data_IF_521918608345
#
_entry.id   IF_521918608345
#
_cell.length_a   1.000
_cell.length_b   1.000
_cell.length_c   1.000
_cell.angle_alpha   90.00
_cell.angle_beta   90.00
_cell.angle_gamma   90.00
#
_symmetry.space_group_name_H-M   'P 1'
#
loop_
_entity.id
_entity.type
_entity.pdbx_description
1 polymer ?
#
# COMPACT_ATOMS: atom_id res chain seq x y z
N UNK A 1 -0.16 21.46 -46.52
CA UNK A 1 -0.67 21.62 -45.43
C UNK A 1 -1.12 20.49 -44.38
N UNK A 2 -0.77 19.86 -43.65
CA UNK A 2 -1.69 19.20 -42.66
C UNK A 2 -2.95 17.93 -42.93
N UNK A 3 -2.31 17.07 -42.77
CA UNK A 3 -3.15 15.95 -41.85
C UNK A 3 -1.91 14.74 -41.17
N UNK A 4 -1.27 15.17 -40.28
CA UNK A 4 -0.53 14.02 -39.59
C UNK A 4 -0.77 14.42 -38.42
N UNK A 5 -2.97 14.90 -38.04
CA UNK A 5 -3.09 14.35 -36.84
C UNK A 5 -4.26 13.18 -36.77
N UNK A 6 -3.42 11.77 -36.59
CA UNK A 6 -4.76 11.05 -35.93
C UNK A 6 -4.09 9.12 -35.42
N UNK A 7 -2.95 9.08 -35.59
CA UNK A 7 -1.99 8.01 -35.21
C UNK A 7 -2.08 8.13 -33.46
N UNK A 8 -2.34 9.34 -33.01
CA UNK A 8 -2.57 9.38 -31.78
C UNK A 8 -3.84 8.65 -31.04
N UNK A 9 -4.30 7.90 -32.19
CA UNK A 9 -5.20 6.70 -31.34
C UNK A 9 -4.66 5.78 -30.69
N UNK A 10 -4.05 6.69 -29.48
CA UNK A 10 -3.25 6.07 -28.45
C UNK A 10 -4.45 4.61 -27.64
N UNK A 11 -3.57 3.29 -27.86
CA UNK A 11 -4.50 2.18 -27.37
C UNK A 11 -4.74 2.80 -25.20
N UNK A 12 -5.82 3.50 -25.09
CA UNK A 12 -5.73 3.31 -23.71
C UNK A 12 -5.77 2.20 -23.35
N UNK A 13 -4.27 1.56 -22.73
CA UNK A 13 -4.06 0.35 -21.62
C UNK A 13 -5.06 0.40 -20.84
N UNK A 14 -5.49 -0.92 -20.39
CA UNK A 14 -6.60 -1.20 -19.36
C UNK A 14 -5.50 -1.12 -18.30
N UNK A 15 -6.38 -1.18 -17.29
CA UNK A 15 -5.13 -1.10 -15.76
C UNK A 15 -4.53 -2.51 -15.54
N UNK A 16 -4.47 -3.32 -16.12
CA UNK A 16 -4.08 -5.02 -16.50
C UNK A 16 -3.11 -4.82 -16.34
N UNK A 17 -2.99 -4.27 -18.31
CA UNK A 17 -1.56 -4.21 -19.17
C UNK A 17 -0.83 -3.19 -18.46
N UNK A 18 -1.29 -2.26 -17.98
CA UNK A 18 -0.46 -1.37 -16.97
C UNK A 18 0.52 -2.26 -15.98
N UNK A 19 -0.14 -2.69 -14.68
CA UNK A 19 0.36 -3.83 -13.69
C UNK A 19 0.89 -4.65 -14.51
N UNK A 20 0.70 -5.43 -16.18
CA UNK A 20 1.92 -6.24 -16.82
C UNK A 20 2.76 -6.03 -16.84
N UNK A 21 3.10 -4.36 -17.23
CA UNK A 21 4.38 -3.00 -17.77
C UNK A 21 5.06 -3.05 -16.32
N UNK A 22 4.20 -3.02 -14.98
CA UNK A 22 5.08 -2.96 -13.28
C UNK A 22 6.32 -4.29 -13.19
N UNK A 23 5.20 -5.28 -13.40
CA UNK A 23 5.49 -7.04 -13.33
C UNK A 23 6.89 -7.34 -14.26
N UNK A 24 6.70 -6.37 -15.23
CA UNK A 24 8.30 -6.96 -15.77
C UNK A 24 9.47 -5.70 -16.09
N UNK A 25 9.05 -5.43 -14.77
CA UNK A 25 9.84 -4.02 -14.62
C UNK A 25 10.35 -2.65 -15.91
N UNK A 26 9.15 -2.54 -16.30
CA UNK A 26 8.98 -1.51 -17.04
C UNK A 26 8.64 -0.35 -16.35
N UNK A 27 9.15 0.22 -15.45
CA UNK A 27 8.47 0.87 -14.63
C UNK A 27 8.19 2.88 -15.14
N UNK A 28 9.87 2.96 -15.91
CA UNK A 28 9.52 4.10 -16.58
C UNK A 28 8.26 4.49 -17.96
N UNK A 29 7.72 3.00 -18.31
CA UNK A 29 6.69 3.28 -19.07
C UNK A 29 5.05 2.67 -18.24
N UNK A 30 5.84 2.52 -17.16
CA UNK A 30 4.12 2.32 -16.22
C UNK A 30 3.75 3.23 -15.38
N UNK A 31 4.72 4.13 -14.94
CA UNK A 31 4.23 5.80 -14.26
C UNK A 31 3.49 6.45 -14.66
N UNK A 32 3.90 6.93 -15.96
CA UNK A 32 2.99 7.84 -16.39
C UNK A 32 1.58 7.27 -16.90
N UNK A 33 1.40 6.03 -17.49
CA UNK A 33 -0.36 5.74 -17.44
C UNK A 33 -0.66 5.09 -16.18
N UNK A 34 -0.01 4.88 -14.66
CA UNK A 34 -0.57 4.51 -13.58
C UNK A 34 -1.70 6.19 -13.20
N UNK A 35 -0.51 7.02 -13.46
CA UNK A 35 -0.70 8.66 -13.33
C UNK A 35 -2.15 8.72 -14.26
N UNK A 36 -2.21 9.03 -15.29
CA UNK A 36 -3.07 8.76 -16.01
C UNK A 36 -4.84 8.49 -16.15
N UNK A 37 -4.59 6.82 -15.28
CA UNK A 37 -5.44 6.29 -14.87
C UNK A 37 -5.94 6.60 -13.38
N UNK A 38 -5.24 6.93 -12.96
CA UNK A 38 -5.07 7.22 -11.32
C UNK A 38 -6.46 8.63 -11.70
N UNK A 39 -5.99 9.70 -12.45
CA UNK A 39 -7.07 10.50 -12.76
C UNK A 39 -8.21 10.19 -12.92
N UNK A 40 -8.81 9.21 -13.56
CA UNK A 40 -9.91 8.43 -14.11
C UNK A 40 -10.66 8.20 -12.51
N UNK A 41 -9.51 8.13 -11.48
CA UNK A 41 -10.21 7.57 -9.92
C UNK A 41 -10.21 6.32 -9.86
N UNK A 42 -9.36 5.52 -10.57
CA UNK A 42 -8.79 4.19 -10.17
C UNK A 42 -8.36 4.02 -9.56
N UNK A 43 -8.55 2.98 -8.16
CA UNK A 43 -8.04 2.78 -7.24
C UNK A 43 -6.53 1.78 -6.65
N UNK A 44 -6.34 1.00 -7.74
CA UNK A 44 -4.88 0.63 -8.18
C UNK A 44 -4.46 1.02 -8.68
N UNK A 45 -4.66 2.08 -9.79
CA UNK A 45 -3.89 2.80 -10.36
C UNK A 45 -3.29 3.90 -9.23
N UNK A 46 -4.00 4.64 -8.56
CA UNK A 46 -3.67 5.52 -7.70
C UNK A 46 -2.51 5.06 -6.59
N UNK A 47 -3.13 3.85 -6.54
CA UNK A 47 -1.76 3.23 -5.60
C UNK A 47 -0.60 3.23 -6.11
N UNK A 48 -0.24 2.42 -7.26
CA UNK A 48 1.00 2.41 -7.85
C UNK A 48 1.51 3.53 -8.28
N UNK A 49 0.59 4.87 -8.88
CA UNK A 49 1.16 6.25 -8.73
C UNK A 49 1.54 6.51 -7.40
N UNK A 50 1.04 6.65 -6.55
CA UNK A 50 1.35 6.77 -5.19
C UNK A 50 2.92 6.18 -4.41
N UNK A 51 2.73 4.86 -4.74
CA UNK A 51 4.06 4.16 -4.73
C UNK A 51 5.01 4.87 -5.23
N UNK A 52 5.24 4.49 -6.51
CA UNK A 52 6.23 5.04 -7.16
C UNK A 52 7.07 6.86 -6.48
N UNK A 53 5.68 7.91 -6.79
CA UNK A 53 6.03 8.77 -6.07
C UNK A 53 6.62 8.75 -4.54
N UNK A 54 6.50 7.97 -3.46
CA UNK A 54 6.52 7.58 -2.16
C UNK A 54 8.27 7.11 -2.01
N UNK A 55 8.35 6.46 -3.35
CA UNK A 55 9.60 5.70 -2.86
C UNK A 55 10.69 6.53 -3.88
N UNK A 56 10.39 7.10 -5.09
CA UNK A 56 11.33 8.12 -5.78
C UNK A 56 12.60 7.38 -6.51
N UNK A 57 11.89 6.17 -7.16
CA UNK A 57 13.06 5.21 -7.96
C UNK A 57 12.77 5.09 -9.18
N UNK A 58 13.24 4.54 -10.52
CA UNK A 58 13.04 4.00 -11.43
C UNK A 58 12.68 5.61 -12.35
N UNK A 59 13.49 6.66 -12.47
CA UNK A 59 13.53 7.93 -12.91
C UNK A 59 11.99 8.90 -12.66
N UNK A 60 11.18 8.66 -11.45
CA UNK A 60 10.16 9.01 -10.45
C UNK A 60 11.33 9.97 -9.69
N UNK A 61 10.92 11.67 -9.80
CA UNK A 61 11.57 11.89 -8.34
C UNK A 61 10.69 11.82 -6.99
N UNK A 62 11.24 11.61 -5.93
CA UNK A 62 9.80 11.57 -4.77
C UNK A 62 9.56 12.70 -4.35
N UNK A 63 8.06 12.51 -4.09
CA UNK A 63 7.44 13.69 -3.54
C UNK A 63 6.15 13.23 -3.14
N UNK A 64 6.76 13.20 -1.57
CA UNK A 64 5.47 12.32 -0.57
C UNK A 64 4.23 13.26 -0.22
N UNK A 65 3.95 14.47 -0.78
CA UNK A 65 2.77 15.21 -0.68
C UNK A 65 1.89 14.64 -1.55
N UNK A 66 2.53 14.22 -3.08
CA UNK A 66 1.27 13.99 -4.29
C UNK A 66 1.72 12.41 -3.51
N UNK A 67 2.35 11.73 -3.22
CA UNK A 67 2.21 10.24 -2.73
C UNK A 67 1.41 10.17 -2.31
N UNK A 68 0.99 10.79 -1.25
CA UNK A 68 0.22 10.65 0.03
C UNK A 68 -1.63 11.12 -0.18
N UNK A 69 -1.57 11.96 -1.61
CA UNK A 69 -2.37 12.35 -2.28
C UNK A 69 -2.98 10.91 -2.95
N UNK A 70 -2.80 10.39 -3.76
CA UNK A 70 -2.64 9.65 -4.38
C UNK A 70 -3.15 8.22 -3.53
N UNK A 71 -2.27 8.21 -2.60
CA UNK A 71 -2.47 7.05 -1.29
C UNK A 71 -4.12 6.93 -1.11
N UNK A 72 -4.34 7.50 -0.24
CA UNK A 72 -5.39 8.50 0.45
C UNK A 72 -6.85 8.57 -1.15
N UNK A 73 -6.46 8.70 -2.12
CA UNK A 73 -7.37 8.35 -3.05
C UNK A 73 -7.71 6.79 -3.27
N UNK A 74 -6.73 6.42 -3.19
CA UNK A 74 -6.59 4.56 -3.17
C UNK A 74 -7.68 3.88 -2.12
N UNK A 75 -6.97 4.05 -0.95
CA UNK A 75 -7.78 3.92 0.24
C UNK A 75 -9.09 4.12 0.69
N UNK A 76 -9.29 5.41 -0.11
CA UNK A 76 -10.76 5.96 -0.10
C UNK A 76 -11.36 4.93 -1.27
N UNK A 77 -10.90 4.70 -2.49
CA UNK A 77 -11.28 3.84 -3.62
C UNK A 77 -11.37 2.37 -2.91
N UNK A 78 -11.28 1.79 -1.82
CA UNK A 78 -11.44 0.72 -1.31
C UNK A 78 -9.96 -0.06 -1.54
N UNK A 79 -9.25 -0.14 -1.88
CA UNK A 79 -8.01 -0.49 -2.36
C UNK A 79 -7.67 -1.15 -1.30
N UNK A 80 -6.91 -2.25 -1.31
CA UNK A 80 -6.23 -2.78 0.36
C UNK A 80 -4.67 -2.52 0.38
N UNK A 81 -4.06 -2.61 -0.46
CA UNK A 81 -2.91 -1.99 -0.64
C UNK A 81 -2.61 -0.75 -0.39
N UNK A 82 -3.15 0.33 -0.92
CA UNK A 82 -3.63 1.65 -0.73
C UNK A 82 -4.13 2.10 0.49
N UNK A 83 -4.62 1.32 1.40
CA UNK A 83 -5.43 1.65 2.89
C UNK A 83 -4.69 1.33 3.78
N UNK A 84 -3.59 0.58 3.52
CA UNK A 84 -2.27 0.23 4.47
C UNK A 84 -1.34 1.51 4.05
N UNK A 85 -1.01 0.91 2.78
CA UNK A 85 0.21 2.56 2.76
C UNK A 85 -0.42 3.75 3.17
N UNK A 86 -1.35 4.16 2.86
CA UNK A 86 -2.30 5.67 3.53
C UNK A 86 -2.26 5.18 5.20
N UNK A 87 -2.30 4.34 5.33
CA UNK A 87 -2.57 4.03 7.33
C UNK A 87 -1.13 4.19 7.64
N UNK A 88 -0.09 3.57 7.05
CA UNK A 88 0.89 3.45 7.55
C UNK A 88 1.93 5.11 7.67
N UNK A 89 1.32 5.88 6.84
CA UNK A 89 1.81 7.20 6.57
C UNK A 89 0.77 8.48 7.23
N UNK A 90 -0.20 7.59 7.44
CA UNK A 90 -0.92 9.03 8.94
C UNK A 90 -0.52 8.35 10.41
N UNK A 91 -0.07 7.12 10.59
CA UNK A 91 0.08 6.29 11.93
C UNK A 91 1.73 7.03 11.87
N UNK A 92 2.25 6.98 11.17
CA UNK A 92 3.95 6.99 11.92
C UNK A 92 5.16 8.56 10.57
N UNK A 93 3.99 9.02 10.18
CA UNK A 93 4.35 10.76 9.12
C UNK A 93 4.15 11.51 10.01
N UNK A 94 4.58 12.95 9.34
CA UNK A 94 4.82 13.81 9.73
C UNK A 94 2.99 14.67 10.05
N UNK A 95 2.55 14.39 9.61
CA UNK A 95 1.32 14.84 8.87
C UNK A 95 -0.10 13.49 9.27
N UNK A 96 -1.35 14.32 9.60
CA UNK A 96 -2.48 13.56 9.99
C UNK A 96 -2.66 12.52 10.64
N UNK A 97 -3.92 12.14 10.92
CA UNK A 97 -5.30 12.13 12.10
C UNK A 97 -4.80 10.41 12.42
N UNK A 98 -4.26 9.95 13.68
CA UNK A 98 -4.22 9.06 14.42
C UNK A 98 -5.95 7.98 14.05
N UNK A 99 -6.81 8.24 14.09
CA UNK A 99 -7.95 7.38 14.32
C UNK A 99 -8.46 7.61 12.72
N UNK A 100 -7.83 7.87 11.65
CA UNK A 100 -8.07 7.74 10.41
C UNK A 100 -7.06 7.18 9.41
N UNK A 101 -5.79 6.67 10.32
CA UNK A 101 -4.96 5.89 9.92
C UNK A 101 -5.32 4.43 10.81
N UNK A 102 -5.87 4.08 11.99
CA UNK A 102 -6.30 3.28 12.51
C UNK A 102 -7.35 2.88 11.65
N UNK A 103 -8.57 3.62 11.27
CA UNK A 103 -9.61 3.17 10.46
C UNK A 103 -9.17 2.03 9.03
N UNK A 104 -8.33 2.74 8.24
CA UNK A 104 -7.90 2.78 7.39
C UNK A 104 -6.96 0.80 7.20
N UNK A 105 -5.70 1.19 8.45
CA UNK A 105 -5.59 -0.25 8.52
C UNK A 105 -6.71 -1.21 8.98
N UNK A 106 -7.17 -1.30 9.89
CA UNK A 106 -8.28 -2.42 10.33
C UNK A 106 -8.74 -2.49 8.98
N UNK A 107 -9.48 -1.47 8.07
CA UNK A 107 -9.92 -2.16 7.16
C UNK A 107 -9.60 -2.65 5.42
N UNK A 108 -7.78 -2.75 5.79
CA UNK A 108 -6.95 -3.57 5.04
C UNK A 108 -6.88 -4.96 5.71
N UNK A 109 -6.65 -4.34 7.01
CA UNK A 109 -6.51 -6.02 7.96
C UNK A 109 -7.44 -7.43 7.48
N UNK A 110 -9.04 -6.79 8.21
CA UNK A 110 -10.46 -7.26 7.25
C UNK A 110 -10.47 -8.00 6.28
N UNK A 111 -9.37 -7.49 5.18
CA UNK A 111 -9.30 -8.40 4.22
C UNK A 111 -8.19 -8.78 3.57
N UNK A 112 -7.44 -9.39 4.89
CA UNK A 112 -6.73 -10.28 5.05
C UNK A 112 -4.95 -9.36 4.53
N UNK A 113 -4.96 -8.40 4.18
CA UNK A 113 -3.82 -7.62 3.59
C UNK A 113 -2.63 -7.69 4.69
N UNK A 114 -1.32 -8.93 4.48
CA UNK A 114 -0.61 -9.97 5.42
C UNK A 114 0.80 -8.20 6.18
N UNK A 115 0.81 -7.23 5.59
CA UNK A 115 1.15 -5.82 6.00
C UNK A 115 0.28 -5.06 7.29
N UNK A 116 -0.85 -4.92 6.86
CA UNK A 116 -1.67 -4.33 7.62
C UNK A 116 -1.75 -5.61 9.10
N UNK A 117 -1.77 -6.58 8.84
CA UNK A 117 -2.04 -8.10 9.81
C UNK A 117 -0.74 -7.75 10.66
N UNK A 118 0.13 -7.62 9.88
CA UNK A 118 1.24 -7.59 10.88
C UNK A 118 1.73 -6.12 11.79
N UNK A 119 1.19 -5.04 10.72
CA UNK A 119 1.54 -3.95 11.88
C UNK A 119 0.65 -3.55 13.07
N UNK A 120 -0.66 -4.28 12.54
CA UNK A 120 -1.64 -4.38 14.31
C UNK A 120 -1.37 -5.16 15.22
N UNK A 121 -0.34 -6.31 14.69
CA UNK A 121 0.26 -7.33 15.66
C UNK A 121 1.69 -6.22 16.16
N UNK A 122 1.68 -5.50 15.33
CA UNK A 122 2.75 -4.54 16.42
C UNK A 122 2.63 -3.43 17.18
N UNK A 123 1.78 -3.46 16.62
CA UNK A 123 0.94 -1.94 17.74
C UNK A 123 0.23 -3.21 19.32
N UNK A 124 -0.21 -3.65 19.14
CA UNK A 124 -0.40 -4.74 20.41
C UNK A 124 0.41 -4.82 21.05
N UNK A 125 1.89 -5.36 20.36
CA UNK A 125 2.98 -5.92 20.83
C UNK A 125 3.32 -4.72 21.82
N UNK A 126 3.69 -3.46 21.44
CA UNK A 126 4.12 -2.73 21.81
C UNK A 126 3.38 -1.44 22.49
N UNK A 127 2.25 -1.53 22.45
CA UNK A 127 0.88 -0.13 22.84
C UNK A 127 1.23 0.66 22.16
N UNK A 128 1.57 1.15 21.03
CA UNK A 128 1.24 2.04 20.23
C UNK A 128 -0.07 2.47 20.02
N UNK A 129 -0.25 3.79 19.14
CA UNK A 129 -1.60 4.24 18.54
C UNK A 129 -2.83 4.24 19.76
N UNK A 130 -2.66 4.33 20.75
CA UNK A 130 -4.06 4.98 21.66
C UNK A 130 -4.21 3.05 22.23
N UNK A 131 -3.63 1.61 21.95
CA UNK A 131 -3.85 0.32 22.37
C UNK A 131 -2.68 0.34 23.29
N UNK A 132 -3.16 -0.48 24.50
CA UNK A 132 -2.62 -1.02 25.21
C UNK A 132 -1.59 -2.19 25.14
N UNK A 133 -0.83 -2.95 25.62
CA UNK A 133 -0.06 -4.04 25.79
C UNK A 133 -0.76 -5.25 25.64
N UNK A 134 -1.22 -6.15 24.25
CA UNK A 134 -1.58 -6.82 24.74
C UNK A 134 -1.04 -8.59 24.05
N UNK A 135 -0.85 -8.98 24.61
CA UNK A 135 0.43 -10.56 23.91
C UNK A 135 -1.03 -11.30 23.15
N UNK A 136 -1.83 -11.54 23.71
CA UNK A 136 -2.93 -12.30 23.13
C UNK A 136 -3.18 -11.97 21.74
N UNK A 137 -3.63 -10.23 21.36
CA UNK A 137 -3.96 -10.29 20.10
C UNK A 137 -2.41 -9.68 19.12
N UNK A 138 -1.73 -9.47 19.47
CA UNK A 138 -0.47 -9.49 18.95
C UNK A 138 0.19 -10.95 18.42
N UNK A 139 0.01 -12.33 18.98
CA UNK A 139 0.21 -13.19 18.62
C UNK A 139 -0.88 -13.76 17.97
N UNK A 140 -2.37 -13.41 18.19
CA UNK A 140 -3.29 -13.89 16.69
C UNK A 140 -2.97 -13.20 15.36
N UNK A 141 -3.09 -12.00 15.48
CA UNK A 141 -2.36 -11.01 14.20
C UNK A 141 -1.37 -11.24 13.52
N UNK A 142 -0.21 -11.29 14.24
CA UNK A 142 0.84 -12.03 13.87
C UNK A 142 0.85 -13.55 13.50
N UNK A 143 0.63 -14.62 13.76
CA UNK A 143 -0.36 -15.74 12.72
C UNK A 143 -0.90 -15.56 12.19
N UNK A 144 -2.07 -14.68 11.69
CA UNK A 144 -2.93 -14.36 10.82
C UNK A 144 -2.13 -13.75 9.64
N UNK A 145 -1.10 -13.13 9.92
CA UNK A 145 -0.21 -12.40 9.40
C UNK A 145 0.48 -13.14 8.15
N UNK A 146 1.67 -14.23 9.13
CA UNK A 146 2.09 -15.40 8.93
C UNK A 146 1.18 -16.39 7.90
N UNK A 147 -0.14 -16.75 8.11
CA UNK A 147 -0.84 -17.36 7.27
C UNK A 147 -1.44 -16.82 5.59
N UNK A 148 -1.17 -15.74 6.01
CA UNK A 148 -1.58 -14.70 4.53
C UNK A 148 0.04 -14.43 4.06
N UNK A 149 0.98 -14.90 4.27
CA UNK A 149 2.31 -15.04 3.46
C UNK A 149 2.85 -13.57 3.68
N UNK A 150 3.03 -13.30 4.83
CA UNK A 150 4.00 -12.10 5.30
C UNK A 150 5.04 -13.35 6.07
N UNK A 151 6.20 -13.17 5.08
CA UNK A 151 7.55 -13.97 5.59
C UNK A 151 8.09 -13.40 6.45
N UNK A 152 8.22 -11.78 7.24
CA UNK A 152 8.29 -11.14 8.22
C UNK A 152 7.58 -11.52 9.64
N UNK A 153 6.47 -12.08 9.18
CA UNK A 153 5.43 -12.35 10.61
C UNK A 153 5.79 -13.84 10.77
N UNK A 154 6.04 -14.54 9.51
CA UNK A 154 6.41 -15.92 9.68
C UNK A 154 7.91 -16.18 10.23
N UNK A 155 8.73 -15.26 9.99
CA UNK A 155 9.67 -15.51 10.92
C UNK A 155 10.01 -15.49 12.22
N UNK A 156 9.32 -14.47 12.20
CA UNK A 156 8.65 -13.53 13.55
C UNK A 156 8.47 -14.51 14.84
N UNK A 157 7.01 -15.64 14.06
CA UNK A 157 6.37 -16.79 14.65
C UNK A 157 7.83 -17.51 14.97
N UNK A 158 7.87 -18.11 14.20
CA UNK A 158 9.30 -18.96 14.43
C UNK A 158 10.58 -18.87 15.91
N UNK A 159 10.86 -17.30 15.60
CA UNK A 159 11.67 -17.22 16.56
C UNK A 159 10.63 -17.28 18.26
N UNK A 160 9.48 -16.74 18.29
CA UNK A 160 8.43 -17.33 19.43
C UNK A 160 8.49 -18.28 19.63
N UNK A 161 8.62 -19.65 19.27
CA UNK A 161 8.79 -21.02 18.94
C UNK A 161 9.38 -20.94 20.05
N UNK A 162 10.83 -20.98 19.15
CA UNK A 162 11.87 -21.32 19.83
C UNK A 162 12.09 -20.87 21.01
N UNK A 163 12.09 -19.48 21.61
CA UNK A 163 12.00 -19.31 22.89
C UNK A 163 11.39 -19.55 23.66
N UNK A 164 10.27 -20.37 23.56
CA UNK A 164 9.83 -21.46 24.65
C UNK A 164 9.73 -22.86 24.80
N UNK A 165 10.98 -23.17 24.21
CA UNK A 165 11.79 -24.25 24.75
C UNK A 165 12.51 -24.53 24.96
#
# INVERSE_FOLDING_TARGET
MHYLEDTKSSLLLSIEQVVLLHEQQRFEEAFPLFLHIAQEGNPLASYYAGFYLYEGNYGVERDEIKALQLLQKSAVGGNVRGQYMYANACLYGTYYSRKEGLKYLKNSADKNCPDALYMLSQIYKNGEHGYEINDNKYKEYLSNAANNESEIAQRELEILKMNKT
#
